data_IF_318554630058
#
_entry.id   IF_318554630058
#
_cell.length_a   1.000
_cell.length_b   1.000
_cell.length_c   1.000
_cell.angle_alpha   90.00
_cell.angle_beta   90.00
_cell.angle_gamma   90.00
#
_symmetry.space_group_name_H-M   'P 1'
#
loop_
_entity.id
_entity.type
_entity.pdbx_description
1 polymer ?
#
# COMPACT_ATOMS: atom_id res chain seq x y z
N UNK A 1 14.03 -32.31 8.21
CA UNK A 1 13.53 -31.17 9.25
C UNK A 1 12.76 -29.95 7.99
N UNK A 2 11.75 -30.10 7.64
CA UNK A 2 11.27 -29.17 6.53
C UNK A 2 11.43 -27.79 7.12
N UNK A 3 12.15 -26.89 6.86
CA UNK A 3 12.17 -25.62 6.72
C UNK A 3 10.42 -24.92 6.76
N UNK A 4 9.52 -24.46 8.05
CA UNK A 4 8.87 -23.96 7.53
C UNK A 4 8.56 -22.58 7.24
N UNK A 5 8.83 -22.50 5.65
CA UNK A 5 8.67 -21.13 5.18
C UNK A 5 7.60 -21.07 5.69
N UNK A 6 7.20 -20.33 6.80
CA UNK A 6 6.22 -19.18 7.19
C UNK A 6 6.47 -18.03 5.99
N UNK A 7 5.44 -18.41 4.78
CA UNK A 7 5.18 -17.75 3.58
C UNK A 7 4.33 -16.54 4.96
N UNK A 8 4.84 -16.04 5.20
CA UNK A 8 4.57 -14.70 5.88
C UNK A 8 3.24 -13.92 4.66
N UNK A 9 1.88 -14.20 5.03
CA UNK A 9 1.10 -14.20 3.69
C UNK A 9 1.73 -11.98 3.21
N UNK A 10 2.19 -11.62 2.28
CA UNK A 10 2.59 -10.44 2.29
C UNK A 10 1.39 -9.70 1.78
N UNK A 11 0.76 -9.16 3.47
CA UNK A 11 -0.86 -8.72 3.29
C UNK A 11 -0.29 -6.96 2.28
N UNK A 12 -0.21 -7.23 1.11
CA UNK A 12 0.22 -5.95 0.36
C UNK A 12 -0.41 -4.83 0.81
N UNK A 13 -0.30 -4.13 1.56
CA UNK A 13 -1.05 -2.75 2.46
C UNK A 13 -0.15 -1.59 1.41
N UNK A 14 -0.86 -0.85 1.67
CA UNK A 14 -0.65 0.65 1.27
C UNK A 14 -1.46 1.58 2.52
N UNK A 15 -1.08 2.67 2.32
CA UNK A 15 -1.73 3.66 3.40
C UNK A 15 -1.97 4.83 1.98
N UNK A 16 -3.18 5.81 2.33
CA UNK A 16 -3.31 7.02 1.32
C UNK A 16 -4.24 8.05 1.96
N UNK A 17 -3.81 9.27 1.96
CA UNK A 17 -4.29 10.33 2.61
C UNK A 17 -4.94 11.39 1.10
N UNK A 18 -6.19 11.33 1.09
CA UNK A 18 -6.91 11.47 0.04
C UNK A 18 -6.56 12.97 -0.18
N UNK A 19 -6.81 13.50 1.69
CA UNK A 19 -6.80 15.13 1.65
C UNK A 19 -5.25 15.48 1.03
N UNK A 20 -3.93 15.06 1.17
CA UNK A 20 -2.83 15.62 1.24
C UNK A 20 -2.16 15.15 -0.21
N UNK A 21 -3.09 13.93 -0.92
CA UNK A 21 -3.00 13.55 -1.89
C UNK A 21 -1.18 13.15 -2.10
N UNK A 22 -1.21 11.54 -0.86
CA UNK A 22 -0.56 10.84 -0.25
C UNK A 22 -0.42 9.84 -0.82
N UNK A 23 0.72 8.68 -1.15
CA UNK A 23 -0.03 7.23 -1.24
C UNK A 23 1.86 6.93 -0.01
N UNK A 24 1.52 6.34 0.33
CA UNK A 24 2.62 5.78 1.36
C UNK A 24 2.81 4.14 1.78
N UNK A 25 3.51 3.94 1.63
CA UNK A 25 4.07 2.31 1.07
C UNK A 25 4.26 1.24 2.96
N UNK A 26 4.54 2.59 4.07
CA UNK A 26 5.05 2.06 4.77
C UNK A 26 3.61 2.63 5.79
N UNK A 27 3.46 1.86 7.01
CA UNK A 27 2.18 2.37 8.11
C UNK A 27 2.37 3.97 8.91
N UNK A 28 1.31 4.17 7.92
CA UNK A 28 1.08 5.60 8.68
C UNK A 28 0.15 5.77 9.62
N UNK A 29 0.67 6.31 10.87
CA UNK A 29 -0.14 6.41 12.26
C UNK A 29 -0.75 7.83 11.93
N UNK A 30 -2.04 8.24 11.08
CA UNK A 30 -2.73 9.30 11.07
C UNK A 30 -3.95 9.17 10.83
N UNK A 31 -5.14 10.20 11.26
CA UNK A 31 -6.37 9.88 10.95
C UNK A 31 -6.74 10.54 9.36
N UNK A 32 -6.13 10.74 9.13
CA UNK A 32 -6.08 11.25 7.44
C UNK A 32 -5.81 10.13 6.48
N UNK A 33 -5.14 8.63 7.11
CA UNK A 33 -4.63 7.49 6.11
C UNK A 33 -5.42 7.14 5.96
N UNK A 34 -6.02 6.04 5.28
CA UNK A 34 -6.70 4.97 4.93
C UNK A 34 -6.08 3.92 4.73
N UNK A 35 -5.99 2.40 5.51
CA UNK A 35 -5.38 1.76 4.70
C UNK A 35 -6.38 0.99 3.39
N UNK A 36 -5.51 0.38 2.70
CA UNK A 36 -6.16 -0.08 1.66
C UNK A 36 -4.90 -1.69 1.74
N UNK A 37 -5.79 -2.94 1.42
CA UNK A 37 -4.98 -3.79 1.14
C UNK A 37 -5.50 -4.42 0.45
N UNK A 38 -4.49 -5.05 -0.58
CA UNK A 38 -4.34 -5.92 -2.16
C UNK A 38 -4.20 -7.28 -2.19
N UNK A 39 -4.97 -8.20 -3.10
CA UNK A 39 -4.78 -8.95 -3.43
C UNK A 39 -3.00 -9.77 -3.82
N UNK A 40 -2.78 -8.61 -4.69
CA UNK A 40 -1.23 -9.55 -4.93
C UNK A 40 -0.44 -7.70 -4.96
N UNK A 41 0.85 -8.02 -5.38
CA UNK A 41 1.96 -6.68 -5.60
C UNK A 41 1.45 -6.01 -6.89
N UNK A 42 1.17 -7.03 -7.86
CA UNK A 42 0.50 -6.08 -9.08
C UNK A 42 -0.28 -5.04 -8.98
N UNK A 43 -1.62 -5.47 -8.19
CA UNK A 43 -2.74 -4.45 -8.14
C UNK A 43 -2.46 -3.25 -7.35
N UNK A 44 -1.39 -4.02 -6.45
CA UNK A 44 -1.28 -2.62 -5.58
C UNK A 44 0.01 -1.61 -6.29
N UNK A 45 0.84 -1.90 -6.70
CA UNK A 45 1.92 -1.35 -7.97
C UNK A 45 0.57 -0.90 -8.96
N UNK A 46 -0.29 -1.25 -9.81
CA UNK A 46 -1.46 -0.56 -10.62
C UNK A 46 -1.97 0.82 -9.97
N UNK A 47 -2.46 0.14 -8.75
CA UNK A 47 -3.47 1.41 -8.06
C UNK A 47 -2.13 2.40 -7.60
N UNK A 48 -0.74 2.67 -7.45
CA UNK A 48 -0.24 3.40 -6.93
C UNK A 48 0.26 4.32 -8.30
N UNK A 49 0.79 3.83 -9.19
CA UNK A 49 0.77 4.39 -10.85
C UNK A 49 -0.22 5.05 -10.94
N UNK A 50 -1.54 4.62 -11.15
CA UNK A 50 -2.95 5.19 -11.53
C UNK A 50 -2.88 7.07 -10.20
N UNK A 51 -2.57 6.16 -9.22
CA UNK A 51 -3.01 7.55 -7.82
C UNK A 51 -1.59 8.40 -8.29
N UNK A 52 -0.61 8.26 -8.82
CA UNK A 52 0.22 8.87 -9.17
C UNK A 52 0.19 9.91 -10.38
N UNK A 53 -0.35 9.23 -11.46
CA UNK A 53 -0.76 10.03 -12.36
C UNK A 53 -2.12 10.79 -12.72
N UNK A 54 -2.89 10.87 -11.57
CA UNK A 54 -3.61 11.63 -10.85
C UNK A 54 -3.42 12.60 -9.74
N UNK A 55 -1.89 13.12 -9.79
CA UNK A 55 -0.99 14.16 -9.23
C UNK A 55 -0.78 13.98 -7.27
N UNK A 56 -1.15 12.16 -7.08
CA UNK A 56 -0.75 11.76 -5.64
C UNK A 56 0.86 11.54 -5.33
N UNK A 57 1.19 12.21 -4.48
CA UNK A 57 3.00 11.41 -4.39
C UNK A 57 3.12 10.30 -3.57
N UNK A 58 4.18 9.79 -3.87
CA UNK A 58 4.30 8.80 -3.16
C UNK A 58 5.68 9.22 -1.95
N UNK A 59 5.31 8.33 -0.56
CA UNK A 59 6.09 8.93 0.48
C UNK A 59 6.73 7.30 0.86
#
# INVERSE_FOLDING_TARGET
>A
MEKSNTVTQEVYKLWISQNEHIVSFHEEEGDDYEQLVFTNQNEKMDFVFQKSSNGFRIQ
#
